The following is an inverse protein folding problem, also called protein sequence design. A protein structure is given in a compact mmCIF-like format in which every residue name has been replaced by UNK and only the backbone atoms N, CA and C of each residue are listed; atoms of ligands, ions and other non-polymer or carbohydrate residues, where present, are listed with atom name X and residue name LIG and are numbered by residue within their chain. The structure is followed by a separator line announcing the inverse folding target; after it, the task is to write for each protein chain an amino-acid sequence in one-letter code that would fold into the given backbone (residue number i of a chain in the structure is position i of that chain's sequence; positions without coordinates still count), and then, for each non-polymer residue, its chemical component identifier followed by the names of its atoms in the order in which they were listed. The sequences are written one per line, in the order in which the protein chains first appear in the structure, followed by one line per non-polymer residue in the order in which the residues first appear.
data_IF_996610944783
#
_entry.id   IF_996610944783
#
_cell.length_a   1.000
_cell.length_b   1.000
_cell.length_c   1.000
_cell.angle_alpha   90.00
_cell.angle_beta   90.00
_cell.angle_gamma   90.00
#
_symmetry.space_group_name_H-M   'P 1'
#
loop_
_entity.id
_entity.type
_entity.pdbx_description
1 polymer ?
#
# COMPACT_ATOMS: atom_id res chain seq x y z
N UNK A 1 55.19 38.65 -38.02
CA UNK A 1 54.45 38.30 -36.82
C UNK A 1 52.92 37.93 -37.36
N UNK A 2 53.13 36.39 -36.50
CA UNK A 2 51.99 35.94 -36.85
C UNK A 2 51.08 35.81 -35.41
N UNK A 3 49.73 36.67 -36.01
CA UNK A 3 49.10 36.38 -34.54
C UNK A 3 47.85 34.88 -35.26
N UNK A 4 47.84 34.31 -33.68
CA UNK A 4 47.36 33.41 -33.08
C UNK A 4 45.74 33.75 -32.77
N UNK A 5 45.10 33.30 -33.09
CA UNK A 5 43.52 33.68 -32.67
C UNK A 5 43.17 32.41 -31.78
N UNK A 6 43.41 33.01 -29.95
CA UNK A 6 43.13 32.68 -29.18
C UNK A 6 41.70 32.46 -29.22
N UNK A 7 40.95 30.78 -28.75
CA UNK A 7 39.54 30.34 -28.70
C UNK A 7 39.02 30.33 -27.38
N UNK A 8 38.13 31.74 -27.09
CA UNK A 8 37.68 31.65 -25.82
C UNK A 8 36.89 30.30 -25.53
N UNK A 9 37.28 29.50 -24.69
CA UNK A 9 36.44 27.92 -24.46
C UNK A 9 35.76 28.00 -23.04
N UNK A 10 34.79 29.22 -23.42
CA UNK A 10 33.69 29.02 -21.97
C UNK A 10 33.28 27.96 -22.05
N UNK A 11 33.85 26.87 -20.92
CA UNK A 11 33.18 25.65 -20.68
C UNK A 11 31.87 25.89 -20.23
N UNK A 12 30.64 25.38 -20.92
CA UNK A 12 29.02 25.30 -20.81
C UNK A 12 29.45 24.17 -19.44
N UNK A 13 28.91 24.40 -18.65
CA UNK A 13 28.63 23.54 -16.90
C UNK A 13 27.01 23.28 -17.65
N UNK A 14 26.82 22.06 -17.58
CA UNK A 14 25.46 21.26 -18.48
C UNK A 14 25.04 20.77 -16.72
N UNK A 15 23.55 21.75 -16.40
CA UNK A 15 22.95 20.91 -15.47
C UNK A 15 22.09 20.13 -15.99
N UNK A 16 22.42 18.82 -15.18
CA UNK A 16 20.76 17.96 -15.80
C UNK A 16 19.96 17.64 -14.44
N UNK A 17 18.82 17.73 -15.14
CA UNK A 17 17.47 18.05 -14.18
C UNK A 17 16.90 16.58 -14.09
N UNK A 18 16.53 15.70 -13.56
CA UNK A 18 16.13 14.42 -13.75
C UNK A 18 14.30 14.93 -12.91
N UNK A 19 13.70 14.92 -14.06
CA UNK A 19 12.28 14.46 -13.28
C UNK A 19 11.74 13.05 -13.22
N UNK A 20 11.05 12.80 -12.35
CA UNK A 20 10.84 11.87 -12.14
C UNK A 20 8.89 11.90 -11.86
N UNK A 21 7.95 11.09 -12.06
CA UNK A 21 6.69 10.63 -11.36
C UNK A 21 6.32 9.75 -10.64
N UNK A 22 6.06 9.84 -9.93
CA UNK A 22 5.52 9.30 -8.91
C UNK A 22 3.78 8.82 -8.89
N UNK A 23 3.17 7.37 -8.14
CA UNK A 23 1.99 7.54 -7.88
C UNK A 23 1.74 6.84 -6.30
N UNK A 24 1.23 7.52 -5.71
CA UNK A 24 0.84 6.81 -4.37
C UNK A 24 -0.83 6.93 -3.83
N UNK A 25 -1.66 5.95 -4.52
CA UNK A 25 -3.21 5.50 -4.97
C UNK A 25 -3.43 5.44 -3.36
N UNK A 26 -4.91 5.82 -2.99
CA UNK A 26 -5.50 5.20 -1.57
C UNK A 26 -6.04 3.98 -2.31
N UNK A 27 -5.39 2.70 -1.09
CA UNK A 27 -6.08 1.31 -1.28
C UNK A 27 -7.34 1.11 -1.26
N UNK A 28 -8.14 0.13 -2.09
CA UNK A 28 -9.18 -0.37 -1.92
C UNK A 28 -9.33 -1.50 -1.04
N UNK A 29 -10.51 -1.52 0.04
CA UNK A 29 -10.65 -2.65 1.43
C UNK A 29 -11.85 -3.43 0.99
N UNK A 30 -11.80 -4.37 0.87
CA UNK A 30 -13.53 -5.51 0.65
C UNK A 30 -13.45 -6.40 1.74
N UNK A 31 -14.33 -6.82 2.08
CA UNK A 31 -14.93 -7.96 2.93
C UNK A 31 -15.10 -8.96 1.82
N UNK A 32 -14.63 -10.11 1.97
CA UNK A 32 -14.28 -10.94 0.45
C UNK A 32 -15.44 -12.54 0.63
N UNK A 33 -15.79 -12.55 2.04
CA UNK A 33 -16.64 -13.90 2.52
C UNK A 33 -16.29 -13.15 4.68
N UNK A 34 -17.60 -14.01 4.31
CA UNK A 34 -17.64 -14.29 6.08
C UNK A 34 -18.40 -15.87 6.53
N UNK A 35 -17.66 -16.24 7.22
CA UNK A 35 -17.98 -17.85 7.23
C UNK A 35 -18.83 -18.01 9.34
N UNK A 36 -19.70 -18.10 9.04
CA UNK A 36 -20.21 -18.53 10.47
C UNK A 36 -20.24 -19.92 10.66
N UNK A 37 -19.39 -20.65 11.60
CA UNK A 37 -19.73 -21.93 11.97
C UNK A 37 -20.98 -22.07 13.25
N UNK A 38 -21.74 -22.97 12.60
CA UNK A 38 -23.10 -23.20 13.87
C UNK A 38 -22.62 -23.58 14.78
N UNK A 39 -22.16 -23.60 16.22
CA UNK A 39 -21.82 -23.91 17.15
C UNK A 39 -20.49 -23.54 17.35
N UNK A 40 -19.65 -22.98 16.60
CA UNK A 40 -18.52 -22.23 17.32
C UNK A 40 -18.49 -20.66 17.48
N UNK A 41 -17.93 -20.17 18.27
CA UNK A 41 -18.02 -18.71 19.40
C UNK A 41 -17.59 -17.42 18.01
N UNK A 42 -16.79 -17.77 16.83
CA UNK A 42 -15.89 -16.80 15.86
C UNK A 42 -16.57 -17.30 14.78
N UNK A 43 -16.69 -16.15 14.18
CA UNK A 43 -17.09 -15.52 12.79
C UNK A 43 -15.48 -15.23 12.12
N UNK A 44 -15.38 -15.87 11.21
CA UNK A 44 -14.45 -15.52 10.74
C UNK A 44 -14.40 -15.02 9.19
N UNK A 45 -13.64 -13.69 9.25
CA UNK A 45 -14.01 -12.71 8.04
C UNK A 45 -12.51 -12.39 7.27
N UNK A 46 -12.74 -12.69 6.06
CA UNK A 46 -11.79 -12.39 5.26
C UNK A 46 -11.89 -11.19 4.99
N UNK A 47 -10.54 -10.14 4.44
CA UNK A 47 -10.48 -9.00 4.17
C UNK A 47 -9.27 -9.05 2.89
N UNK A 48 -9.73 -7.90 2.19
CA UNK A 48 -8.92 -7.71 1.06
C UNK A 48 -8.76 -6.85 1.01
N UNK A 49 -7.46 -6.25 0.86
CA UNK A 49 -7.05 -4.72 0.39
C UNK A 49 -6.33 -4.77 -0.89
N UNK A 50 -6.57 -3.93 -1.65
CA UNK A 50 -6.20 -3.84 -3.19
C UNK A 50 -5.35 -2.67 -3.72
N UNK A 51 -3.60 -2.29 -3.63
CA UNK A 51 -3.38 -0.95 -4.48
C UNK A 51 -3.19 -1.06 -5.46
N UNK A 52 -3.50 -0.13 -6.51
CA UNK A 52 -3.85 -0.19 -7.89
C UNK A 52 -2.55 0.86 -8.28
N UNK A 53 -1.24 0.18 -9.00
CA UNK A 53 -0.64 1.37 -9.67
C UNK A 53 0.49 2.20 -9.11
N UNK A 54 0.89 1.75 -8.10
CA UNK A 54 1.64 2.66 -6.97
C UNK A 54 3.22 2.66 -7.49
N UNK A 55 3.92 3.62 -7.61
CA UNK A 55 4.60 3.52 -7.74
C UNK A 55 5.68 4.74 -7.00
N UNK A 56 6.92 4.36 -6.20
CA UNK A 56 7.52 2.94 -6.41
C UNK A 56 6.96 2.41 -5.62
N UNK A 57 7.54 0.83 -5.23
CA UNK A 57 7.39 -0.26 -4.16
C UNK A 57 6.51 -0.31 -3.43
N UNK A 58 5.37 -0.10 -2.61
CA UNK A 58 4.76 0.17 -1.67
C UNK A 58 4.79 -1.24 -0.89
N UNK A 59 4.95 -0.69 0.74
CA UNK A 59 4.57 -1.86 1.63
C UNK A 59 2.85 -2.05 1.90
N UNK A 60 2.58 -3.32 1.83
CA UNK A 60 1.07 -2.93 2.59
C UNK A 60 1.23 -3.89 4.01
N UNK A 61 0.15 -3.66 5.13
CA UNK A 61 0.06 -4.16 6.15
C UNK A 61 -1.31 -3.54 6.62
N UNK A 62 -1.69 -4.67 7.33
CA UNK A 62 -3.29 -4.87 7.84
C UNK A 62 -2.90 -4.37 9.21
N UNK A 63 -3.90 -3.06 9.65
CA UNK A 63 -4.07 -2.50 11.28
C UNK A 63 -5.40 -3.22 12.17
N UNK A 64 -5.15 -3.69 13.35
CA UNK A 64 -6.47 -3.37 14.07
C UNK A 64 -6.82 -2.02 14.60
N UNK A 65 -8.27 -1.80 15.27
CA UNK A 65 -8.65 -0.27 15.26
C UNK A 65 -7.96 0.07 16.51
N UNK A 66 -6.79 -0.81 17.35
CA UNK A 66 -5.74 -0.39 18.14
C UNK A 66 -4.33 0.31 17.33
N UNK A 67 -4.38 0.13 16.15
CA UNK A 67 -3.22 0.49 15.40
C UNK A 67 -2.31 -1.18 15.34
N UNK A 68 -2.53 -2.37 16.05
CA UNK A 68 -1.52 -3.42 15.70
C UNK A 68 -1.49 -3.62 14.23
N UNK A 69 0.17 -4.23 13.93
CA UNK A 69 0.13 -4.42 12.82
C UNK A 69 -0.67 -6.40 12.72
N UNK A 70 -1.58 -6.60 12.12
CA UNK A 70 -2.39 -8.22 11.87
C UNK A 70 -1.21 -9.22 11.24
N UNK A 71 -1.31 -10.50 11.20
CA UNK A 71 -0.89 -11.09 10.30
C UNK A 71 -1.59 -11.58 9.41
N UNK A 72 -1.25 -11.52 8.24
CA UNK A 72 -1.62 -11.33 6.70
C UNK A 72 -1.00 -12.55 5.87
N UNK A 73 -1.91 -12.94 4.65
CA UNK A 73 -1.06 -14.31 3.73
C UNK A 73 0.02 -13.34 2.90
N UNK A 74 0.66 -13.85 2.35
CA UNK A 74 1.39 -13.20 1.47
C UNK A 74 1.27 -12.48 0.51
N UNK A 75 1.61 -11.17 0.21
CA UNK A 75 0.88 -10.46 -1.29
C UNK A 75 0.95 -10.87 -2.02
N UNK A 76 -0.50 -10.79 -2.58
CA UNK A 76 0.27 -11.22 -4.65
C UNK A 76 0.37 -9.94 -4.90
N UNK A 77 1.76 -9.85 -5.70
CA UNK A 77 2.30 -8.43 -6.18
C UNK A 77 2.39 -8.90 -7.64
N UNK A 78 2.17 -7.61 -8.84
CA UNK A 78 2.19 -7.76 -9.84
C UNK A 78 3.02 -6.02 -10.19
N UNK A 79 3.58 -6.42 -11.04
CA UNK A 79 4.54 -4.95 -11.55
C UNK A 79 4.32 -5.06 -13.01
N UNK A 80 3.98 -3.74 -13.65
CA UNK A 80 4.09 -3.29 -14.70
C UNK A 80 4.14 -1.44 -15.18
N UNK A 81 5.58 -1.96 -16.03
CA UNK A 81 6.14 -0.60 -16.32
C UNK A 81 6.39 0.06 -15.07
N UNK A 82 6.67 0.17 -14.36
CA UNK A 82 7.23 0.36 -12.84
C UNK A 82 6.11 0.52 -11.39
N UNK A 83 4.76 0.28 -12.06
CA UNK A 83 3.47 0.62 -11.64
C UNK A 83 3.31 -0.88 -10.65
N UNK A 84 3.04 -0.80 -9.26
CA UNK A 84 3.14 -2.25 -8.16
C UNK A 84 1.27 -2.05 -8.31
N UNK A 85 0.98 -3.79 -8.09
CA UNK A 85 -0.40 -3.44 -7.86
C UNK A 85 -0.29 -5.16 -7.75
N UNK A 86 -0.86 -4.98 -6.17
CA UNK A 86 -0.71 -5.72 -4.73
C UNK A 86 -2.19 -5.78 -3.99
N UNK A 87 -2.18 -6.80 -4.06
CA UNK A 87 -3.26 -7.40 -3.25
C UNK A 87 -3.21 -8.30 -2.14
N UNK A 88 -3.55 -7.63 -0.75
CA UNK A 88 -3.06 -8.48 0.71
C UNK A 88 -4.40 -8.50 1.42
N UNK A 89 -4.26 -10.16 1.95
CA UNK A 89 -6.05 -10.86 2.64
C UNK A 89 -5.30 -10.71 4.12
N UNK A 90 -6.20 -10.64 4.79
CA UNK A 90 -5.98 -11.22 6.23
C UNK A 90 -7.71 -11.42 6.75
N UNK A 91 -7.47 -12.85 7.77
CA UNK A 91 -8.64 -13.33 8.31
C UNK A 91 -8.52 -12.85 9.63
N UNK A 92 -9.84 -12.14 10.07
CA UNK A 92 -10.40 -11.60 11.50
C UNK A 92 -11.24 -12.21 11.78
N UNK A 93 -11.31 -12.49 13.51
CA UNK A 93 -12.47 -12.69 14.25
C UNK A 93 -13.45 -11.96 15.26
N UNK A 94 -12.68 -10.17 15.63
CA UNK A 94 -13.47 -9.60 16.07
C UNK A 94 -13.98 -8.61 15.72
N UNK A 95 -15.58 -8.31 15.94
CA UNK A 95 -15.76 -6.68 15.50
C UNK A 95 -15.03 -5.55 16.07
N UNK A 96 -14.22 -4.64 15.28
CA UNK A 96 -13.34 -3.80 14.97
C UNK A 96 -13.65 -2.62 13.77
N UNK A 97 -12.69 -1.89 13.92
CA UNK A 97 -12.11 -1.37 12.35
C UNK A 97 -11.12 -1.80 12.15
N UNK A 98 -11.01 -2.42 10.86
CA UNK A 98 -9.44 -2.51 10.25
C UNK A 98 -9.06 -1.81 9.23
N UNK A 99 -7.78 -1.34 8.91
CA UNK A 99 -7.05 -0.60 8.71
C UNK A 99 -5.94 -1.22 7.76
N UNK A 100 -6.24 -1.09 5.99
CA UNK A 100 -5.41 -1.47 5.58
C UNK A 100 -4.13 -0.17 5.04
N UNK A 101 -3.04 0.06 5.31
CA UNK A 101 -2.10 0.96 5.48
C UNK A 101 -0.58 0.57 4.37
N UNK A 102 -0.86 1.42 3.30
CA UNK A 102 0.52 1.36 2.70
C UNK A 102 1.06 2.09 2.54
N UNK A 103 2.80 2.17 2.83
CA UNK A 103 3.86 3.11 2.45
C UNK A 103 4.93 2.86 1.60
N UNK A 104 5.33 4.19 1.35
CA UNK A 104 6.11 4.10 0.16
C UNK A 104 7.57 5.07 0.98
N UNK A 105 8.01 3.92 1.24
CA UNK A 105 9.23 4.85 2.20
C UNK A 105 10.75 5.59 1.11
N UNK A 106 10.33 5.37 -0.01
CA UNK A 106 10.98 6.50 -0.77
C UNK A 106 10.59 7.45 -0.96
N UNK A 107 9.28 7.85 -1.06
CA UNK A 107 8.77 9.29 -1.19
C UNK A 107 8.41 9.43 -0.18
N UNK A 108 8.51 9.02 1.45
CA UNK A 108 7.62 9.33 2.62
C UNK A 108 6.58 9.68 2.63
N UNK A 109 5.82 8.80 1.47
CA UNK A 109 3.93 8.71 1.56
C UNK A 109 3.40 7.85 2.34
N UNK A 110 2.28 8.12 2.98
CA UNK A 110 1.91 6.97 3.29
C UNK A 110 0.32 7.12 2.83
N UNK A 111 -0.79 6.19 2.34
CA UNK A 111 -1.76 5.95 2.48
C UNK A 111 -2.82 4.84 3.06
N UNK A 112 -3.86 5.32 3.67
CA UNK A 112 -4.64 4.06 4.33
C UNK A 112 -6.41 3.55 3.47
N UNK A 113 -7.01 3.08 3.98
CA UNK A 113 -8.26 2.65 3.62
C UNK A 113 -8.64 1.85 5.03
N UNK A 114 -10.16 2.11 5.78
CA UNK A 114 -10.78 1.74 6.59
C UNK A 114 -11.85 0.61 6.31
N UNK A 115 -12.24 -0.23 6.88
CA UNK A 115 -13.75 -0.86 7.25
C UNK A 115 -14.20 -1.41 8.10
N UNK A 116 -14.90 -1.33 8.96
CA UNK A 116 -15.67 -2.12 10.43
C UNK A 116 -16.39 -3.28 9.95
N UNK A 117 -15.72 -4.03 10.47
CA UNK A 117 -16.06 -5.75 10.44
C UNK A 117 -17.19 -6.17 11.86
N UNK A 118 -18.37 -5.90 11.35
CA UNK A 118 -19.31 -6.64 12.41
C UNK A 118 -19.35 -8.24 12.59
N UNK A 119 -18.63 -8.48 13.61
CA UNK A 119 -18.62 -10.15 14.24
C UNK A 119 -19.78 -10.22 15.06
N UNK A 120 -20.66 -11.69 14.71
CA UNK A 120 -21.73 -11.84 15.73
C UNK A 120 -21.12 -12.59 16.72
N UNK A 121 -21.11 -11.76 18.06
CA UNK A 121 -20.72 -12.37 19.75
C UNK A 121 -21.85 -12.87 19.75
N UNK A 122 -22.44 -13.83 20.39
CA UNK A 122 -23.83 -14.48 21.02
C UNK A 122 -24.40 -12.99 21.99
N UNK A 123 -25.73 -12.63 21.59
CA UNK A 123 -26.64 -12.01 22.55
C UNK A 123 -26.42 -12.94 23.72
N UNK A 124 -25.95 -12.95 24.97
CA UNK A 124 -26.04 -13.18 26.41
C UNK A 124 -27.84 -13.04 26.31
N UNK A 125 -28.60 -14.37 26.38
CA UNK A 125 -29.39 -14.73 27.11
C UNK A 125 -29.44 -15.34 28.68
#
# INVERSE_FOLDING_TARGET
MIWQNAQNSQKRDKILIKLVVVASPEPYVTIQSMVTTLGEKEDRVLLQCEVRGASPEPRVEWQDGAGNILPAEEPLVSEREGSFYITLHTTVTKTDRYRCVVTQEEINHVTDAMTYVPVCGKIPL
#
